data_IF_226977425008
#
_entry.id   IF_226977425008
#
_cell.length_a   1.000
_cell.length_b   1.000
_cell.length_c   1.000
_cell.angle_alpha   90.00
_cell.angle_beta   90.00
_cell.angle_gamma   90.00
#
_symmetry.space_group_name_H-M   'P 1'
#
loop_
_entity.id
_entity.type
_entity.pdbx_description
1 polymer ?
#
# COMPACT_ATOMS: atom_id res chain seq x y z
N UNK A 1 -16.89 10.97 -11.35
CA UNK A 1 -16.82 11.75 -9.47
C UNK A 1 -15.06 11.96 -9.47
N UNK A 2 -14.90 11.03 -9.15
CA UNK A 2 -13.65 10.71 -8.10
C UNK A 2 -12.14 11.02 -8.91
N UNK A 3 -11.89 11.25 -9.78
CA UNK A 3 -11.38 11.60 -10.34
C UNK A 3 -10.20 13.09 -10.05
N UNK A 4 -11.19 14.18 -10.05
CA UNK A 4 -11.18 15.44 -9.85
C UNK A 4 -10.64 15.46 -8.48
N UNK A 5 -10.69 15.25 -7.30
CA UNK A 5 -10.90 15.33 -5.88
C UNK A 5 -9.45 14.95 -5.41
N UNK A 6 -8.56 14.37 -6.52
CA UNK A 6 -7.56 14.00 -6.15
C UNK A 6 -6.43 14.44 -7.24
N UNK A 7 -6.57 15.25 -8.18
CA UNK A 7 -6.12 15.31 -9.39
C UNK A 7 -5.50 14.27 -9.94
N UNK A 8 -5.99 13.04 -10.63
CA UNK A 8 -6.09 12.43 -11.96
C UNK A 8 -6.52 13.74 -13.05
N UNK A 9 -5.28 14.24 -13.73
CA UNK A 9 -5.48 14.51 -14.97
C UNK A 9 -5.63 12.93 -15.63
N UNK A 10 -6.42 12.65 -16.52
CA UNK A 10 -6.29 11.82 -17.71
C UNK A 10 -5.81 12.54 -18.62
N UNK A 11 -3.84 12.11 -18.59
CA UNK A 11 -3.31 12.80 -19.84
C UNK A 11 -3.61 12.14 -21.38
N UNK A 12 -4.61 13.06 -22.21
CA UNK A 12 -4.64 12.69 -23.22
C UNK A 12 -3.26 12.46 -23.57
N UNK A 13 -3.11 11.40 -24.82
CA UNK A 13 -1.95 11.61 -25.43
C UNK A 13 -1.37 12.63 -26.42
N UNK A 14 -0.46 12.91 -25.68
CA UNK A 14 0.54 13.75 -26.48
C UNK A 14 1.71 13.30 -25.84
N UNK A 15 2.70 12.81 -26.69
CA UNK A 15 3.84 12.57 -27.02
C UNK A 15 4.55 13.34 -26.43
N UNK A 16 5.20 13.69 -25.12
CA UNK A 16 6.45 13.94 -24.85
C UNK A 16 6.97 13.59 -23.33
N UNK A 17 8.07 13.34 -22.85
CA UNK A 17 8.39 12.55 -22.02
C UNK A 17 8.49 13.38 -20.89
N UNK A 18 7.68 13.55 -20.15
CA UNK A 18 8.05 14.09 -18.66
C UNK A 18 6.55 13.82 -17.55
N UNK A 19 6.73 13.01 -16.65
CA UNK A 19 5.23 13.11 -16.03
C UNK A 19 4.80 11.33 -15.62
N UNK A 20 4.98 11.25 -14.79
CA UNK A 20 4.40 10.17 -13.74
C UNK A 20 4.99 8.51 -14.27
N UNK A 21 6.00 8.54 -14.01
CA UNK A 21 6.48 7.14 -14.33
C UNK A 21 5.95 6.22 -13.27
N UNK A 22 4.58 5.70 -13.09
CA UNK A 22 3.51 5.59 -12.21
C UNK A 22 2.63 4.70 -12.86
N UNK A 23 2.16 4.21 -13.70
CA UNK A 23 1.78 2.69 -14.26
C UNK A 23 2.54 1.47 -13.90
N UNK A 24 3.23 0.81 -12.75
CA UNK A 24 3.86 -0.08 -12.27
C UNK A 24 3.26 -1.31 -11.94
N UNK A 25 2.16 -1.77 -12.45
CA UNK A 25 1.46 -2.54 -12.10
C UNK A 25 1.62 -4.11 -12.63
N UNK A 26 3.21 -3.44 -13.62
CA UNK A 26 3.38 -4.76 -14.29
C UNK A 26 4.84 -5.40 -13.96
N UNK A 27 4.43 -6.50 -12.76
CA UNK A 27 5.38 -7.48 -12.69
C UNK A 27 6.05 -7.81 -14.11
N UNK A 28 7.55 -7.84 -14.70
CA UNK A 28 7.76 -8.05 -15.89
C UNK A 28 8.76 -9.49 -15.42
N UNK A 29 8.58 -10.36 -16.48
CA UNK A 29 9.26 -11.39 -16.04
C UNK A 29 10.50 -10.85 -17.11
N UNK A 30 11.66 -11.14 -16.65
CA UNK A 30 12.92 -10.79 -17.24
C UNK A 30 13.20 -12.61 -17.91
N UNK A 31 13.93 -11.87 -19.29
CA UNK A 31 14.58 -13.28 -20.17
C UNK A 31 15.37 -14.17 -19.56
N UNK A 32 16.61 -13.66 -18.32
CA UNK A 32 17.54 -13.89 -17.53
C UNK A 32 16.89 -15.19 -16.52
N UNK A 33 15.84 -14.56 -16.26
CA UNK A 33 14.65 -15.61 -15.35
C UNK A 33 14.27 -16.87 -15.41
N UNK A 34 14.07 -16.57 -17.21
CA UNK A 34 13.39 -17.70 -17.83
C UNK A 34 14.10 -18.51 -18.45
N UNK A 35 15.56 -18.00 -18.31
CA UNK A 35 17.09 -19.15 -18.72
C UNK A 35 17.16 -19.84 -17.43
N UNK A 36 16.81 -19.19 -16.37
CA UNK A 36 17.47 -19.99 -15.23
C UNK A 36 16.66 -20.85 -14.91
N UNK A 37 15.30 -21.08 -15.18
CA UNK A 37 13.83 -21.98 -14.92
C UNK A 37 13.93 -23.39 -16.18
N UNK A 38 15.32 -23.27 -16.86
CA UNK A 38 15.43 -24.03 -18.03
C UNK A 38 16.81 -24.95 -17.56
N UNK A 39 17.71 -24.67 -17.05
CA UNK A 39 18.66 -25.44 -16.52
C UNK A 39 18.73 -26.78 -16.07
N UNK A 40 19.06 -27.89 -17.37
CA UNK A 40 18.88 -29.21 -17.03
C UNK A 40 19.52 -29.62 -15.81
N UNK A 41 19.61 -29.73 -14.36
CA UNK A 41 20.10 -30.43 -13.49
C UNK A 41 19.98 -32.05 -13.58
N UNK A 42 21.34 -32.72 -13.14
CA UNK A 42 20.74 -34.12 -12.54
C UNK A 42 20.69 -34.09 -11.46
N UNK A 43 19.98 -35.03 -10.83
CA UNK A 43 19.73 -35.14 -9.63
C UNK A 43 17.87 -34.84 -9.12
N UNK A 44 17.76 -34.33 -7.40
CA UNK A 44 16.55 -34.33 -6.93
C UNK A 44 16.61 -32.87 -7.29
N UNK A 45 15.14 -32.02 -7.60
CA UNK A 45 14.71 -31.21 -7.97
C UNK A 45 13.61 -30.54 -7.17
N UNK A 46 13.11 -30.93 -6.07
CA UNK A 46 12.13 -31.31 -5.70
C UNK A 46 11.85 -30.11 -5.05
N UNK A 47 12.61 -28.85 -3.89
CA UNK A 47 12.34 -27.48 -3.67
C UNK A 47 11.83 -26.57 -4.70
N UNK A 48 12.11 -27.24 -6.36
CA UNK A 48 12.05 -25.84 -7.38
C UNK A 48 11.08 -26.57 -8.47
N UNK A 49 10.48 -28.14 -8.05
CA UNK A 49 9.27 -28.38 -8.41
C UNK A 49 7.85 -27.79 -7.64
N UNK A 50 8.04 -27.54 -6.63
CA UNK A 50 6.85 -26.82 -5.73
C UNK A 50 6.98 -25.81 -6.14
N UNK A 51 8.03 -24.44 -6.52
CA UNK A 51 7.74 -23.65 -6.90
C UNK A 51 6.60 -23.62 -8.28
N UNK A 52 6.84 -24.61 -9.03
CA UNK A 52 5.68 -24.67 -10.05
C UNK A 52 4.38 -25.12 -10.01
N UNK A 53 4.06 -25.15 -8.39
CA UNK A 53 2.60 -25.86 -8.04
C UNK A 53 2.14 -24.34 -7.28
N UNK A 54 2.59 -23.18 -7.11
CA UNK A 54 2.68 -22.23 -6.66
C UNK A 54 1.74 -21.33 -7.55
N UNK A 55 0.89 -20.90 -7.46
CA UNK A 55 0.13 -19.76 -8.18
C UNK A 55 0.11 -18.29 -7.63
N UNK A 56 1.33 -18.15 -8.62
CA UNK A 56 1.68 -16.70 -7.85
C UNK A 56 0.90 -15.51 -8.12
N UNK A 57 0.47 -15.82 -9.75
CA UNK A 57 -0.09 -14.60 -9.82
C UNK A 57 -1.41 -14.40 -9.32
N UNK A 58 -2.32 -15.88 -8.58
CA UNK A 58 -3.46 -15.75 -8.51
C UNK A 58 -3.46 -15.17 -7.11
N UNK A 59 -2.36 -15.09 -6.48
CA UNK A 59 -2.36 -14.82 -5.30
C UNK A 59 -2.13 -13.21 -4.80
N UNK A 60 -1.70 -12.55 -6.21
CA UNK A 60 -1.78 -10.79 -6.19
C UNK A 60 -3.10 -10.87 -6.97
N UNK A 61 -3.94 -11.54 -7.03
CA UNK A 61 -4.95 -10.99 -7.70
C UNK A 61 -5.83 -11.13 -6.61
N UNK A 62 -5.63 -11.93 -6.19
CA UNK A 62 -6.64 -12.61 -5.20
C UNK A 62 -6.50 -11.04 -3.68
N UNK A 63 -4.88 -10.28 -3.64
CA UNK A 63 -4.39 -8.97 -2.97
C UNK A 63 -5.28 -7.98 -3.69
N UNK A 64 -5.29 -8.06 -4.61
CA UNK A 64 -5.76 -6.03 -5.48
C UNK A 64 -7.54 -6.52 -5.44
N UNK A 65 -8.16 -7.89 -5.46
CA UNK A 65 -9.46 -7.90 -5.22
C UNK A 65 -9.82 -8.04 -3.93
N UNK A 66 -8.98 -8.37 -2.78
CA UNK A 66 -9.51 -7.92 -1.65
C UNK A 66 -9.39 -6.39 -1.53
N UNK A 67 -8.60 -5.72 -1.96
CA UNK A 67 -8.35 -4.14 -2.01
C UNK A 67 -9.64 -3.35 -2.49
N UNK A 68 -10.18 -3.67 -3.55
CA UNK A 68 -11.03 -3.38 -4.73
C UNK A 68 -12.56 -3.75 -3.81
N UNK A 69 -12.60 -4.94 -2.79
CA UNK A 69 -13.65 -4.92 -2.51
C UNK A 69 -14.02 -4.27 -1.12
N UNK A 70 -12.91 -3.93 -0.18
CA UNK A 70 -12.32 -3.14 0.77
C UNK A 70 -13.08 -1.24 0.16
N UNK A 71 -12.53 -1.04 -0.77
CA UNK A 71 -12.80 0.48 -1.38
C UNK A 71 -14.65 0.50 -1.88
N UNK A 72 -15.35 -0.61 -2.94
CA UNK A 72 -16.60 -0.86 -2.86
C UNK A 72 -17.71 -0.81 -1.63
N UNK A 73 -17.48 -1.70 -0.48
CA UNK A 73 -17.58 -1.61 0.48
C UNK A 73 -17.04 -0.43 1.63
N UNK A 74 -16.79 0.86 0.95
CA UNK A 74 -16.35 1.71 1.80
C UNK A 74 -17.41 2.46 2.85
N UNK A 75 -17.51 2.41 3.93
CA UNK A 75 -18.63 2.80 4.87
C UNK A 75 -18.52 4.60 4.67
N UNK A 76 -19.89 5.56 5.57
CA UNK A 76 -19.79 6.48 5.77
C UNK A 76 -19.08 7.39 6.72
N UNK A 77 -17.58 7.07 6.76
CA UNK A 77 -16.65 7.76 7.66
C UNK A 77 -15.63 7.76 7.11
N UNK A 78 -15.40 8.79 7.04
CA UNK A 78 -13.86 9.69 6.13
C UNK A 78 -12.86 8.79 6.81
N UNK A 79 -11.91 7.92 7.25
CA UNK A 79 -10.85 7.35 7.43
C UNK A 79 -10.45 6.47 6.52
N UNK A 80 -9.14 6.98 5.69
CA UNK A 80 -8.41 5.98 5.22
C UNK A 80 -7.52 4.55 5.71
N UNK A 81 -7.63 4.39 7.50
CA UNK A 81 -7.16 3.46 8.09
C UNK A 81 -8.09 2.57 8.78
N UNK A 82 -9.33 2.46 8.13
CA UNK A 82 -10.60 1.73 8.33
C UNK A 82 -9.88 0.18 7.82
N UNK A 83 -9.38 0.06 7.23
CA UNK A 83 -8.71 -1.57 6.15
C UNK A 83 -7.75 -1.66 5.96
N UNK A 84 -7.34 -2.73 6.40
CA UNK A 84 -5.67 -2.92 5.72
C UNK A 84 -5.07 -2.99 4.38
N UNK A 85 -4.58 -1.92 3.58
CA UNK A 85 -4.10 -2.44 2.22
C UNK A 85 -3.48 -4.17 2.23
N UNK A 86 -3.66 -4.53 1.39
CA UNK A 86 -2.95 -5.85 0.46
C UNK A 86 -1.78 -5.72 -0.19
N UNK A 87 -0.86 -5.02 0.22
CA UNK A 87 0.63 -5.28 -0.59
C UNK A 87 0.75 -6.42 -1.40
N UNK A 88 1.73 -6.47 -2.88
CA UNK A 88 2.21 -7.64 -3.04
C UNK A 88 3.19 -8.39 -2.15
N UNK A 89 4.01 -7.33 -0.82
CA UNK A 89 4.62 -7.91 -0.42
C UNK A 89 4.02 -8.90 0.60
N UNK A 90 2.60 -8.98 0.62
CA UNK A 90 1.89 -9.77 1.88
C UNK A 90 1.35 -10.91 0.65
N UNK A 91 1.35 -10.95 -0.06
CA UNK A 91 0.51 -11.57 -1.43
C UNK A 91 1.74 -12.59 -1.88
N UNK A 92 2.88 -12.35 -1.42
CA UNK A 92 3.90 -12.94 -1.99
C UNK A 92 4.35 -13.64 -0.70
N UNK A 93 4.50 -13.15 0.70
CA UNK A 93 4.09 -14.18 2.02
C UNK A 93 3.63 -14.92 1.85
N UNK A 94 2.22 -14.69 1.47
CA UNK A 94 1.24 -15.81 1.35
C UNK A 94 1.68 -17.06 0.43
N UNK A 95 2.54 -16.63 -0.91
CA UNK A 95 2.80 -17.63 -2.28
C UNK A 95 4.41 -18.83 -0.94
N UNK A 96 5.07 -17.73 0.08
CA UNK A 96 5.67 -18.65 0.22
C UNK A 96 5.69 -19.27 1.78
N UNK A 97 4.72 -18.86 2.25
CA UNK A 97 3.98 -19.70 3.11
C UNK A 97 3.28 -20.86 2.76
N UNK A 98 3.03 -20.89 1.77
CA UNK A 98 2.28 -22.03 0.69
C UNK A 98 3.28 -23.34 0.61
N UNK A 99 4.40 -22.14 -0.14
CA UNK A 99 5.47 -23.50 -0.36
C UNK A 99 6.21 -24.52 0.43
N UNK A 100 6.13 -23.31 1.84
CA UNK A 100 7.43 -24.02 2.55
C UNK A 100 6.64 -24.55 3.67
N UNK A 101 5.03 -24.35 3.73
CA UNK A 101 4.11 -25.16 4.45
C UNK A 101 3.91 -26.53 3.85
N UNK A 102 4.34 -27.03 1.93
CA UNK A 102 4.31 -28.53 1.89
C UNK A 102 5.55 -28.70 2.08
N UNK A 103 6.84 -28.33 1.65
CA UNK A 103 8.21 -28.36 2.50
C UNK A 103 8.02 -29.04 3.54
N UNK A 104 7.76 -28.40 4.52
CA UNK A 104 7.92 -29.00 5.91
C UNK A 104 6.84 -29.79 6.38
N UNK A 105 5.75 -29.27 5.74
CA UNK A 105 4.73 -31.17 5.74
C UNK A 105 5.80 -32.54 5.43
N UNK A 106 6.29 -32.64 4.26
CA UNK A 106 7.44 -33.47 3.85
C UNK A 106 8.40 -33.48 5.04
N UNK A 107 9.02 -33.01 5.09
CA UNK A 107 9.93 -32.97 6.33
C UNK A 107 9.38 -33.44 7.76
N UNK A 108 8.43 -33.32 8.14
CA UNK A 108 7.75 -33.38 9.68
C UNK A 108 7.12 -35.42 9.16
N UNK A 109 7.58 -35.87 8.11
CA UNK A 109 7.46 -37.31 7.84
C UNK A 109 8.37 -38.54 8.43
N UNK A 110 9.69 -37.41 8.33
CA UNK A 110 11.05 -38.14 8.79
C UNK A 110 11.06 -38.13 9.96
N UNK A 111 11.83 -39.26 10.77
CA UNK A 111 12.19 -39.40 11.97
C UNK A 111 12.86 -38.22 12.51
N UNK A 112 13.55 -37.70 11.85
CA UNK A 112 14.38 -36.22 12.44
C UNK A 112 14.15 -35.01 11.22
N UNK A 113 13.04 -34.28 11.31
CA UNK A 113 12.77 -33.52 10.20
C UNK A 113 14.08 -32.35 9.89
N UNK A 114 14.36 -32.02 11.32
CA UNK A 114 15.72 -31.09 10.90
C UNK A 114 16.98 -31.54 10.42
N UNK A 115 17.63 -33.29 10.47
CA UNK A 115 18.63 -33.61 10.19
C UNK A 115 18.20 -33.80 8.41
N UNK A 116 16.92 -34.00 8.38
CA UNK A 116 16.71 -34.22 7.04
C UNK A 116 16.52 -33.20 6.26
N UNK A 117 15.75 -31.74 6.78
CA UNK A 117 16.05 -30.70 6.02
C UNK A 117 17.81 -30.43 5.95
N UNK A 118 18.76 -30.62 6.69
CA UNK A 118 20.00 -30.19 6.62
C UNK A 118 20.71 -30.83 5.49
N UNK A 119 20.25 -32.36 5.60
CA UNK A 119 20.79 -33.23 4.40
C UNK A 119 20.16 -32.69 3.03
N UNK A 120 19.05 -32.68 2.99
CA UNK A 120 18.42 -31.91 2.04
C UNK A 120 19.10 -30.51 1.53
N UNK A 121 19.33 -29.74 1.99
CA UNK A 121 19.96 -28.39 1.45
C UNK A 121 21.88 -28.55 1.14
N UNK A 122 22.47 -29.35 2.29
CA UNK A 122 24.10 -29.16 2.55
C UNK A 122 24.67 -30.55 2.26
N UNK A 123 23.91 -31.47 2.37
CA UNK A 123 24.48 -32.75 2.31
C UNK A 123 24.44 -33.76 0.45
N UNK A 124 25.80 -33.05 -0.28
CA UNK A 124 26.10 -33.17 -1.30
C UNK A 124 25.61 -35.26 -1.36
N UNK A 125 25.82 -35.87 -0.70
CA UNK A 125 25.97 -37.51 -0.50
C UNK A 125 24.40 -37.91 -0.60
N UNK A 126 23.48 -37.05 0.20
CA UNK A 126 22.40 -37.46 0.66
C UNK A 126 21.62 -37.82 -0.59
N UNK A 127 20.60 -38.60 -0.99
CA UNK A 127 20.01 -39.06 -1.92
C UNK A 127 18.37 -37.83 -2.20
N UNK A 128 18.65 -37.24 -1.00
CA UNK A 128 17.51 -35.87 -0.94
C UNK A 128 18.56 -34.43 -1.57
N UNK A 129 19.20 -34.17 -1.72
CA UNK A 129 19.81 -33.05 -1.86
C UNK A 129 19.29 -32.59 -3.34
N UNK A 130 19.09 -31.64 -2.82
CA UNK A 130 18.31 -30.54 -3.89
C UNK A 130 19.50 -30.19 -4.53
N UNK A 131 19.42 -30.28 -5.96
CA UNK A 131 20.29 -29.35 -7.20
C UNK A 131 20.12 -28.94 -7.75
N UNK A 132 18.77 -28.12 -8.12
CA UNK A 132 18.38 -26.95 -9.13
C UNK A 132 18.42 -25.86 -7.73
N UNK A 133 19.38 -25.27 -7.34
CA UNK A 133 19.83 -24.38 -6.23
C UNK A 133 20.83 -23.77 -6.44
N UNK A 134 20.74 -22.27 -6.18
CA UNK A 134 22.15 -21.20 -6.29
C UNK A 134 22.23 -21.43 -4.79
N UNK A 135 23.60 -21.19 -4.40
CA UNK A 135 24.11 -21.20 -2.73
C UNK A 135 23.11 -19.88 -2.21
N UNK A 136 22.88 -18.98 -2.92
CA UNK A 136 21.86 -17.83 -2.18
C UNK A 136 20.45 -18.94 -2.00
N UNK A 137 19.72 -19.02 -2.89
CA UNK A 137 18.43 -19.84 -2.80
C UNK A 137 18.45 -20.58 -1.95
N UNK A 138 19.63 -21.59 -1.76
CA UNK A 138 19.66 -22.84 -0.89
C UNK A 138 19.61 -22.65 0.60
N UNK A 139 20.40 -21.47 0.87
CA UNK A 139 20.85 -20.46 1.92
C UNK A 139 19.09 -19.96 2.46
N UNK A 140 18.20 -19.75 1.82
CA UNK A 140 17.00 -18.76 1.85
C UNK A 140 15.88 -20.36 1.87
N UNK A 141 16.07 -21.04 1.13
CA UNK A 141 15.30 -22.28 1.24
C UNK A 141 15.37 -23.08 2.44
N UNK A 142 16.74 -23.49 2.96
CA UNK A 142 16.87 -24.00 4.20
C UNK A 142 16.65 -23.03 5.59
N UNK A 143 16.69 -21.87 5.57
CA UNK A 143 16.07 -20.97 6.47
C UNK A 143 14.52 -20.94 6.46
N UNK A 144 14.35 -20.68 5.31
CA UNK A 144 12.16 -20.64 5.96
C UNK A 144 11.71 -22.23 5.62
N UNK A 145 12.42 -23.29 5.40
CA UNK A 145 11.68 -24.60 5.69
C UNK A 145 12.27 -24.72 6.98
N UNK A 146 13.37 -24.83 7.47
CA UNK A 146 13.47 -24.82 9.31
C UNK A 146 12.71 -23.92 9.99
N UNK A 147 12.47 -22.42 9.52
CA UNK A 147 11.53 -21.64 10.29
C UNK A 147 10.12 -22.02 10.19
N UNK A 148 9.51 -22.40 9.29
CA UNK A 148 7.93 -23.76 8.94
C UNK A 148 7.81 -24.72 9.86
N UNK A 149 9.21 -25.81 9.35
CA UNK A 149 9.30 -26.99 10.33
C UNK A 149 9.20 -26.64 11.76
N UNK A 150 10.02 -25.65 12.39
CA UNK A 150 9.90 -25.05 13.65
C UNK A 150 8.70 -24.62 14.49
N UNK A 151 8.45 -23.55 13.81
CA UNK A 151 7.31 -22.58 14.41
C UNK A 151 6.53 -22.77 13.46
N UNK A 152 5.85 -23.04 12.40
CA UNK A 152 4.66 -22.52 11.79
C UNK A 152 4.96 -21.45 10.73
N UNK A 153 5.68 -20.53 10.61
CA UNK A 153 5.71 -19.43 10.33
C UNK A 153 7.16 -18.94 9.31
N UNK A 154 7.29 -18.64 8.38
CA UNK A 154 8.58 -17.40 7.73
C UNK A 154 8.44 -16.30 8.48
N UNK A 155 9.33 -15.47 8.45
CA UNK A 155 9.82 -14.29 8.78
C UNK A 155 10.05 -13.56 7.51
N UNK A 156 9.42 -12.59 6.98
CA UNK A 156 9.45 -11.65 5.84
C UNK A 156 9.49 -12.75 4.97
N UNK A 157 9.88 -11.44 3.42
CA UNK A 157 9.62 -12.43 1.97
C UNK A 157 11.50 -11.97 1.33
N UNK A 158 12.08 -13.01 1.07
CA UNK A 158 13.11 -12.65 0.40
C UNK A 158 13.05 -12.76 -0.93
N UNK A 159 13.11 -11.86 -2.35
CA UNK A 159 13.23 -11.91 -3.55
C UNK A 159 14.10 -12.88 -4.13
N UNK A 160 15.15 -12.93 -3.72
CA UNK A 160 15.79 -13.74 -4.18
C UNK A 160 15.68 -15.32 -4.10
N UNK A 161 14.60 -15.87 -3.60
CA UNK A 161 13.94 -17.31 -3.31
C UNK A 161 13.03 -17.71 -4.45
N UNK A 162 13.82 -19.21 -4.75
CA UNK A 162 13.19 -19.69 -6.27
C UNK A 162 12.52 -19.32 -7.04
N UNK A 163 11.48 -19.39 -5.76
CA UNK A 163 9.38 -19.45 -5.92
C UNK A 163 9.59 -18.01 -7.19
N UNK A 164 10.77 -17.01 -7.04
CA UNK A 164 10.56 -16.40 -7.58
C UNK A 164 11.29 -15.74 -9.13
N UNK A 165 12.12 -16.62 -8.99
CA UNK A 165 12.87 -16.92 -10.25
C UNK A 165 12.45 -15.81 -11.46
N UNK A 166 12.75 -14.94 -11.79
CA UNK A 166 12.64 -14.18 -13.56
C UNK A 166 11.30 -13.11 -13.14
N UNK A 167 11.07 -13.33 -12.04
CA UNK A 167 10.09 -11.73 -11.43
C UNK A 167 11.24 -10.99 -11.21
N UNK A 168 11.12 -9.73 -11.81
CA UNK A 168 11.48 -8.03 -11.81
C UNK A 168 10.83 -7.79 -10.31
N UNK A 169 10.76 -7.66 -9.26
CA UNK A 169 10.35 -6.91 -8.57
C UNK A 169 11.16 -5.85 -8.19
N UNK A 170 10.66 -4.33 -8.62
CA UNK A 170 10.98 -3.51 -8.38
C UNK A 170 10.64 -2.55 -6.99
N UNK A 171 11.67 -2.69 -5.83
CA UNK A 171 11.77 -2.56 -4.15
C UNK A 171 10.77 -0.83 -4.34
N UNK A 172 11.26 -0.26 -4.75
CA UNK A 172 11.06 1.44 -4.88
C UNK A 172 9.64 2.12 -4.44
N UNK A 173 8.31 0.44 -4.30
CA UNK A 173 7.20 0.87 -5.13
C UNK A 173 5.93 0.65 -3.76
N UNK A 174 6.31 0.59 -2.81
CA UNK A 174 5.76 0.38 -1.41
C UNK A 174 4.75 1.18 -0.73
N UNK A 175 5.04 2.33 -1.46
CA UNK A 175 4.26 3.26 -0.89
C UNK A 175 3.73 4.34 -1.52
N UNK A 176 3.53 4.06 -3.12
CA UNK A 176 2.69 4.57 -3.81
C UNK A 176 1.51 3.85 -4.10
N UNK A 177 1.38 2.63 -4.38
CA UNK A 177 0.20 2.08 -4.32
C UNK A 177 -0.82 1.91 -3.00
N UNK A 178 0.15 1.88 -2.39
CA UNK A 178 -0.73 2.14 -0.47
C UNK A 178 -1.67 3.42 -0.71
N UNK A 179 -0.91 4.42 -1.46
CA UNK A 179 -1.57 5.84 -1.57
C UNK A 179 -2.66 6.24 -2.22
N UNK A 180 -2.75 5.12 -3.21
CA UNK A 180 -3.57 5.14 -4.30
C UNK A 180 -4.33 4.65 -3.68
N UNK A 181 -4.53 3.60 -3.04
CA UNK A 181 -5.66 2.53 -2.29
C UNK A 181 -6.45 3.50 -1.05
N UNK A 182 -5.56 4.48 -0.58
CA UNK A 182 -6.38 5.25 0.45
C UNK A 182 -6.68 6.53 0.02
N UNK A 183 -6.63 6.61 -0.87
CA UNK A 183 -7.09 8.18 -1.94
C UNK A 183 -8.37 7.42 -2.50
N UNK A 184 -8.22 6.23 -3.05
CA UNK A 184 -9.72 5.33 -3.48
C UNK A 184 -10.23 5.30 -2.41
N UNK A 185 -10.27 4.74 -1.27
CA UNK A 185 -11.26 4.79 -0.09
C UNK A 185 -11.72 6.07 0.46
N UNK A 186 -11.27 6.40 0.64
CA UNK A 186 -11.61 8.20 1.13
C UNK A 186 -12.20 8.65 0.23
N UNK A 187 -12.11 8.40 -1.14
CA UNK A 187 -13.23 9.00 -2.15
C UNK A 187 -14.21 8.24 -2.36
N UNK A 188 -14.38 6.91 -2.04
CA UNK A 188 -15.76 5.53 -1.97
C UNK A 188 -16.05 6.50 -0.95
N UNK A 189 -15.47 6.84 0.29
CA UNK A 189 -16.25 6.96 1.71
C UNK A 189 -17.07 8.63 1.47
N UNK A 190 -16.74 9.28 0.79
CA UNK A 190 -17.03 10.79 0.70
C UNK A 190 -17.98 10.53 -0.54
N UNK A 191 -18.55 10.14 -1.31
CA UNK A 191 -19.25 9.68 -2.05
C UNK A 191 -20.56 8.66 -1.91
N UNK A 192 -20.15 7.84 -0.62
CA UNK A 192 -21.20 7.10 0.05
C UNK A 192 -21.84 8.28 1.52
N UNK A 193 -21.39 9.28 2.15
CA UNK A 193 -21.26 10.70 2.61
C UNK A 193 -22.25 11.27 1.89
N UNK A 194 -22.10 11.58 0.92
CA UNK A 194 -22.85 12.43 -0.12
C UNK A 194 -24.13 11.61 -0.54
N UNK A 195 -24.46 10.38 -1.23
CA UNK A 195 -25.34 9.68 -1.63
C UNK A 195 -26.40 9.75 -0.21
N UNK A 196 -25.44 9.16 1.00
CA UNK A 196 -26.68 9.35 1.76
C UNK A 196 -27.48 10.77 2.00
N UNK A 197 -26.66 11.49 1.79
CA UNK A 197 -27.18 12.96 2.08
C UNK A 197 -27.98 13.44 1.14
N UNK A 198 -28.86 12.34 0.38
CA UNK A 198 -29.54 12.56 -0.82
C UNK A 198 -28.91 13.82 -1.95
N UNK A 199 -27.33 13.98 -1.93
CA UNK A 199 -27.35 14.75 -3.59
C UNK A 199 -27.13 13.93 -4.33
N UNK A 200 -27.35 14.80 -5.13
CA UNK A 200 -27.00 14.40 -6.91
C UNK A 200 -26.03 14.22 -7.17
N UNK A 201 -24.87 13.65 -7.08
CA UNK A 201 -23.77 13.38 -7.63
C UNK A 201 -23.35 13.74 -9.16
N UNK A 202 -24.64 13.57 -10.23
CA UNK A 202 -23.99 14.02 -10.99
C UNK A 202 -24.16 15.50 -11.08
N UNK A 203 -24.51 16.49 -10.45
CA UNK A 203 -23.89 18.00 -10.40
C UNK A 203 -22.52 17.83 -9.91
N UNK A 204 -21.86 17.14 -9.31
CA UNK A 204 -20.41 17.79 -8.93
C UNK A 204 -19.31 17.26 -10.63
N UNK A 205 -19.02 18.31 -10.83
CA UNK A 205 -18.48 18.85 -11.87
C UNK A 205 -16.88 18.87 -11.48
N UNK A 206 -15.99 19.11 -12.91
CA UNK A 206 -14.81 19.22 -12.04
C UNK A 206 -14.26 20.48 -11.55
N UNK A 207 -14.97 21.11 -11.41
CA UNK A 207 -15.27 23.00 -10.63
C UNK A 207 -15.60 22.61 -9.22
N UNK A 208 -16.15 21.79 -8.69
CA UNK A 208 -16.12 21.72 -7.17
C UNK A 208 -14.99 21.46 -6.66
N UNK A 209 -14.65 22.09 -5.94
CA UNK A 209 -13.59 21.65 -4.64
C UNK A 209 -13.78 21.54 -3.42
N UNK A 210 -13.27 21.13 -3.00
CA UNK A 210 -13.47 20.77 -1.52
C UNK A 210 -12.43 21.21 -0.52
N UNK A 211 -12.28 22.47 -0.05
CA UNK A 211 -11.20 22.73 0.61
C UNK A 211 -11.70 22.36 2.52
N UNK A 212 -10.16 22.10 2.86
CA UNK A 212 -10.57 21.91 4.49
C UNK A 212 -9.48 22.88 5.26
N UNK A 213 -10.06 23.32 6.21
CA UNK A 213 -9.33 24.06 7.05
C UNK A 213 -8.23 23.59 7.97
N UNK A 214 -7.20 24.30 7.94
CA UNK A 214 -5.89 23.31 8.80
C UNK A 214 -6.41 23.16 10.08
N UNK A 215 -6.62 24.05 10.65
CA UNK A 215 -6.86 24.31 11.96
C UNK A 215 -8.62 24.19 12.78
N UNK A 216 -9.52 24.27 11.90
CA UNK A 216 -10.80 24.29 12.51
C UNK A 216 -11.23 22.76 12.18
N UNK A 217 -10.47 21.97 11.14
CA UNK A 217 -11.01 21.11 10.00
C UNK A 217 -12.18 21.12 9.41
N UNK A 218 -12.86 22.39 9.29
CA UNK A 218 -13.90 22.66 8.76
C UNK A 218 -13.95 22.31 6.96
N UNK A 219 -14.60 21.52 6.28
CA UNK A 219 -14.66 21.44 5.32
C UNK A 219 -15.34 22.27 4.13
N UNK A 220 -14.98 22.58 3.42
CA UNK A 220 -15.83 24.26 2.87
C UNK A 220 -15.70 23.33 1.09
N UNK A 221 -17.20 23.65 0.69
CA UNK A 221 -17.38 23.36 -0.70
C UNK A 221 -17.69 24.63 -1.33
N UNK A 222 -17.08 24.46 -2.63
CA UNK A 222 -17.43 25.42 -4.07
C UNK A 222 -17.41 24.87 -5.13
N UNK A 223 -18.34 25.81 -6.00
CA UNK A 223 -18.15 25.16 -7.28
C UNK A 223 -19.96 24.30 -7.31
N UNK A 224 -20.74 24.49 -6.78
CA UNK A 224 -21.54 24.14 -7.01
C UNK A 224 -23.08 25.25 -6.54
N UNK A 225 -23.86 24.86 -6.81
CA UNK A 225 -25.17 26.15 -6.25
C UNK A 225 -25.25 25.90 -4.08
N UNK A 226 -26.00 26.78 -3.99
CA UNK A 226 -25.87 27.00 -2.67
C UNK A 226 -26.72 26.01 -2.12
N UNK A 227 -27.51 25.27 -2.37
CA UNK A 227 -28.80 24.35 -1.97
C UNK A 227 -27.69 23.39 -1.84
N UNK A 228 -27.62 22.69 -2.80
CA UNK A 228 -26.41 21.31 -2.72
C UNK A 228 -24.71 21.80 -2.08
N UNK A 229 -24.30 23.02 -1.57
CA UNK A 229 -23.51 23.24 -1.28
C UNK A 229 -23.44 22.82 0.59
N UNK A 230 -24.39 23.75 0.44
CA UNK A 230 -24.97 23.48 2.21
C UNK A 230 -25.15 22.09 2.24
N UNK A 231 -25.81 21.46 1.81
CA UNK A 231 -26.25 19.94 1.60
C UNK A 231 -24.92 19.21 2.65
N UNK A 232 -23.91 19.23 1.17
CA UNK A 232 -22.50 18.63 0.93
C UNK A 232 -21.62 18.86 2.20
N UNK A 233 -22.07 20.40 2.66
CA UNK A 233 -21.12 20.75 3.55
C UNK A 233 -21.40 20.23 5.47
N UNK A 234 -22.66 19.97 5.21
CA UNK A 234 -23.60 19.64 6.52
C UNK A 234 -23.20 17.89 6.53
N UNK A 235 -23.38 17.31 5.47
CA UNK A 235 -22.45 15.93 5.66
C UNK A 235 -21.66 15.61 5.74
N UNK A 236 -20.46 16.49 5.16
CA UNK A 236 -19.22 16.35 5.61
C UNK A 236 -18.78 16.48 6.34
N UNK A 237 -18.74 17.45 6.96
CA UNK A 237 -18.78 18.19 8.97
C UNK A 237 -18.93 17.25 10.10
N UNK A 238 -19.58 16.33 9.64
CA UNK A 238 -19.63 15.24 11.12
C UNK A 238 -18.50 14.39 11.45
N UNK A 239 -18.48 14.36 12.89
CA UNK A 239 -17.36 13.72 13.60
C UNK A 239 -16.13 13.98 13.23
N UNK A 240 -15.40 13.30 12.98
CA UNK A 240 -13.69 13.42 12.92
C UNK A 240 -13.63 13.48 11.15
N UNK A 241 -14.87 13.54 10.48
CA UNK A 241 -14.29 13.50 8.97
C UNK A 241 -13.61 14.61 8.13
N UNK A 242 -13.91 15.47 9.12
CA UNK A 242 -12.61 17.01 8.42
C UNK A 242 -11.37 16.24 8.36
N UNK A 243 -10.78 16.54 9.91
CA UNK A 243 -9.45 15.77 10.59
C UNK A 243 -8.77 14.76 9.79
N UNK A 244 -10.00 13.61 9.37
CA UNK A 244 -9.19 12.54 8.66
C UNK A 244 -8.95 13.04 7.70
N UNK A 245 -9.61 13.72 6.93
CA UNK A 245 -9.92 14.28 5.23
C UNK A 245 -8.38 14.97 5.27
N UNK A 246 -7.91 16.33 6.35
CA UNK A 246 -7.03 17.01 6.37
C UNK A 246 -5.75 16.18 6.17
N UNK A 247 -5.57 15.10 7.31
CA UNK A 247 -4.55 13.99 7.52
C UNK A 247 -4.06 13.52 6.12
N UNK A 248 -5.37 12.90 5.75
CA UNK A 248 -4.90 12.07 4.63
C UNK A 248 -4.62 13.01 3.41
N UNK A 249 -5.16 14.06 3.15
CA UNK A 249 -4.81 14.99 1.93
C UNK A 249 -2.68 15.03 2.47
N UNK A 250 -2.38 15.65 4.00
CA UNK A 250 -1.37 16.27 3.83
C UNK A 250 -0.86 14.92 4.18
N UNK A 251 -0.85 13.68 4.39
CA UNK A 251 -0.19 12.24 4.41
C UNK A 251 -0.14 12.21 2.57
N UNK A 252 -0.78 11.81 1.72
CA UNK A 252 -0.73 11.81 0.42
C UNK A 252 0.12 13.02 -0.12
N UNK A 253 0.40 13.92 0.25
CA UNK A 253 0.99 15.31 -0.49
C UNK A 253 2.25 15.25 0.44
N UNK A 254 2.84 14.88 1.09
CA UNK A 254 4.37 14.85 1.96
C UNK A 254 4.92 13.52 1.43
N UNK A 255 4.26 12.41 1.30
CA UNK A 255 5.43 11.53 1.15
C UNK A 255 6.42 11.70 -0.20
N UNK A 256 7.40 10.94 -0.44
CA UNK A 256 8.51 10.92 -1.07
C UNK A 256 7.95 10.90 -2.53
N UNK A 257 8.05 11.40 -3.30
CA UNK A 257 7.68 11.03 -4.66
C UNK A 257 6.22 11.14 -5.32
N UNK A 258 5.74 12.11 -3.81
CA UNK A 258 4.33 12.50 -4.92
C UNK A 258 4.51 13.81 -5.02
N UNK A 259 4.98 14.13 -5.91
CA UNK A 259 4.22 15.56 -6.61
C UNK A 259 2.94 16.25 -6.41
N UNK A 260 2.67 16.05 -5.50
CA UNK A 260 1.16 16.78 -5.00
C UNK A 260 0.55 18.52 -5.05
N UNK A 261 0.13 19.22 -6.08
CA UNK A 261 -0.52 20.55 -5.70
C UNK A 261 -1.55 21.16 -4.54
N UNK A 262 -1.65 19.70 -3.91
CA UNK A 262 -2.77 19.72 -3.40
C UNK A 262 -2.54 20.89 -2.16
N UNK A 263 -1.87 20.71 -1.42
CA UNK A 263 -0.93 21.30 -0.17
C UNK A 263 0.14 22.11 -0.24
N UNK A 264 0.00 23.36 -0.80
CA UNK A 264 1.27 24.54 -0.74
C UNK A 264 2.43 24.24 0.61
N UNK A 265 3.35 24.76 0.15
CA UNK A 265 4.56 24.30 0.95
C UNK A 265 4.22 25.54 2.27
N UNK A 266 3.64 26.88 2.25
CA UNK A 266 3.19 27.54 3.10
C UNK A 266 2.34 27.05 3.94
N UNK A 267 1.18 26.19 3.16
CA UNK A 267 -0.05 25.37 4.25
C UNK A 267 0.76 24.87 4.89
N UNK A 268 1.34 23.99 4.33
CA UNK A 268 2.07 22.95 5.45
C UNK A 268 3.50 23.73 6.52
N UNK A 269 3.91 24.73 6.39
CA UNK A 269 4.29 25.54 7.43
C UNK A 269 3.87 26.03 8.23
N UNK A 270 2.68 26.87 7.92
CA UNK A 270 1.86 27.01 8.64
C UNK A 270 0.85 25.93 9.83
N UNK A 271 0.59 25.01 8.91
CA UNK A 271 0.16 23.87 9.58
C UNK A 271 0.91 23.29 11.00
N UNK A 272 2.15 23.23 10.57
CA UNK A 272 3.56 22.62 11.40
C UNK A 272 3.55 23.29 12.70
N UNK A 273 3.78 24.55 12.24
CA UNK A 273 3.38 25.92 13.49
C UNK A 273 2.68 25.81 14.54
N UNK A 274 1.66 25.78 13.76
CA UNK A 274 0.52 25.89 14.80
C UNK A 274 0.39 24.65 15.53
N UNK A 275 0.61 23.64 14.96
CA UNK A 275 0.62 22.67 16.20
C UNK A 275 1.93 22.43 16.72
N UNK A 276 2.56 22.71 16.51
CA UNK A 276 4.40 22.90 17.47
C UNK A 276 4.08 23.84 18.70
N UNK A 277 2.92 24.96 18.38
CA UNK A 277 2.71 25.88 19.44
C UNK A 277 1.51 25.37 20.44
N UNK A 278 0.95 25.01 19.32
CA UNK A 278 -0.84 24.00 20.65
C UNK A 278 -0.01 22.79 21.55
N UNK A 279 0.83 22.67 21.03
CA UNK A 279 1.83 20.69 21.53
C UNK A 279 2.61 21.60 23.02
N UNK A 280 3.09 22.56 22.80
CA UNK A 280 4.17 23.34 23.70
C UNK A 280 3.44 23.64 24.85
N UNK A 281 2.15 24.64 24.11
CA UNK A 281 1.73 25.79 24.90
C UNK A 281 0.34 25.52 25.45
N UNK A 282 -0.49 25.02 24.65
CA UNK A 282 -2.28 24.47 24.61
C UNK A 282 -2.75 26.31 23.41
N UNK A 283 -2.41 26.70 23.67
CA UNK A 283 -2.81 27.59 22.71
C UNK A 283 -2.73 27.57 21.31
N UNK A 284 -3.98 27.78 20.56
CA UNK A 284 -4.18 27.78 19.12
C UNK A 284 -3.24 29.01 18.47
N UNK A 285 -2.46 29.12 17.52
CA UNK A 285 -1.63 30.17 17.37
C UNK A 285 -2.43 30.92 16.68
N UNK A 286 -3.73 30.54 15.77
CA UNK A 286 -4.37 31.74 15.37
C UNK A 286 -5.45 32.29 15.94
N UNK A 287 -4.92 32.24 17.50
CA UNK A 287 -5.80 32.95 18.51
C UNK A 287 -4.90 33.89 19.35
N UNK A 288 -3.69 34.04 19.13
CA UNK A 288 -2.89 34.77 19.43
C UNK A 288 -3.16 35.93 19.07
N UNK A 289 -2.24 37.08 19.72
CA UNK A 289 -2.60 38.35 19.34
C UNK A 289 -0.73 38.46 18.95
N UNK A 290 -0.19 39.05 17.76
CA UNK A 290 1.24 38.77 17.67
C UNK A 290 1.09 40.92 18.20
N UNK A 291 2.75 41.00 18.73
CA UNK A 291 3.13 42.07 19.29
C UNK A 291 4.93 42.19 19.66
N UNK A 292 5.03 42.89 18.53
CA UNK A 292 6.91 43.26 18.86
C UNK A 292 7.44 41.61 18.49
N UNK A 293 7.61 40.35 18.14
CA UNK A 293 7.57 39.23 17.99
C UNK A 293 7.37 38.56 19.11
N UNK A 294 6.44 38.77 19.85
CA UNK A 294 5.65 38.16 21.35
C UNK A 294 4.15 38.19 20.66
N UNK A 295 3.60 36.62 21.45
CA UNK A 295 2.45 36.24 20.97
C UNK A 295 1.99 36.46 22.06
N UNK A 296 0.28 36.84 22.58
CA UNK A 296 -0.16 37.30 23.67
C UNK A 296 -1.88 36.76 23.87
N UNK A 297 -2.36 35.42 24.70
CA UNK A 297 -3.66 35.91 24.40
C UNK A 297 -4.51 36.88 24.86
N UNK A 298 -5.86 36.92 24.73
CA UNK A 298 -6.75 37.76 24.27
C UNK A 298 -6.81 37.81 26.20
N UNK A 299 -7.02 39.47 26.45
CA UNK A 299 -7.49 39.18 28.25
C UNK A 299 -8.59 38.82 28.63
#
# INVERSE_FOLDING_TARGET
LLNVLFGQQQKAASSQNTGCRGTRDTLTISASGKEKLTKSTSGRTHNTSIDSSIDLKSYIASAKKTNQEIIENAGTQINAKTSEYMSTGKAFRAALTEKYSKLAAEAKTHSNPENYIHSKYFDKSSEYYETNLTDTERRIAYNYEMQMCRTGKINGVNYQDSLFRGIEVDGDSVDSDKIQFERALVNSQISNILKQAGVDTSSITKDCTFTVDPYSYEITVDGVDEETKVLMQNALNVGNNGKNLYKNIYYCSTQDGCESSQVTEESKMKYEAYHQVYSYTGYGLDKLEEKNGTYYTES
#
